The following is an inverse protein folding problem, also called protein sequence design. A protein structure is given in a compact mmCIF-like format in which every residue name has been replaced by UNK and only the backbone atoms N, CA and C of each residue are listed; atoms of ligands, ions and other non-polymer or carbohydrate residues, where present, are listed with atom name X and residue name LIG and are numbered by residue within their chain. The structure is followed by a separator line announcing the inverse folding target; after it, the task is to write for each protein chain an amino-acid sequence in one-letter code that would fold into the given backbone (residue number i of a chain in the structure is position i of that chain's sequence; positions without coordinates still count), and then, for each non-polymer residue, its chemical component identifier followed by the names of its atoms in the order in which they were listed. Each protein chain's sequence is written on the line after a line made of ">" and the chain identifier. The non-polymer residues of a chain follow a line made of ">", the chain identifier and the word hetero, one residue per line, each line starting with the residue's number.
data_IF_135959744076
#
_entry.id   IF_135959744076
#
_cell.length_a   1.000
_cell.length_b   1.000
_cell.length_c   1.000
_cell.angle_alpha   90.00
_cell.angle_beta   90.00
_cell.angle_gamma   90.00
#
_symmetry.space_group_name_H-M   'P 1'
#
loop_
_entity.id
_entity.type
_entity.pdbx_description
1 polymer ?
#
# COMPACT_ATOMS: atom_id res chain seq x y z
N UNK A 1 -17.58 19.58 4.70
CA UNK A 1 -17.03 18.36 3.48
C UNK A 1 -15.91 17.98 3.85
N UNK A 2 -16.09 16.51 4.07
CA UNK A 2 -14.98 15.72 4.64
C UNK A 2 -13.78 15.84 3.53
N UNK A 3 -12.61 16.04 3.56
CA UNK A 3 -11.60 16.37 2.97
C UNK A 3 -11.25 15.05 2.33
N UNK A 4 -10.83 14.27 1.28
CA UNK A 4 -10.62 13.73 0.26
C UNK A 4 -8.85 13.47 0.43
N UNK A 5 -8.47 12.78 0.51
CA UNK A 5 -6.87 11.86 0.92
C UNK A 5 -6.74 11.33 -0.79
N UNK A 6 -7.55 10.69 -0.92
CA UNK A 6 -7.48 10.61 -2.50
C UNK A 6 -9.09 10.44 -3.82
N UNK A 7 -8.34 11.63 -4.66
CA UNK A 7 -9.58 11.88 -5.31
C UNK A 7 -9.27 11.40 -6.82
N UNK A 8 -10.20 11.06 -7.76
CA UNK A 8 -9.94 10.60 -9.22
C UNK A 8 -11.33 10.93 -9.74
N UNK A 9 -11.20 11.28 -10.71
CA UNK A 9 -12.12 12.07 -12.05
C UNK A 9 -11.79 11.69 -13.55
N UNK A 10 -12.81 10.63 -13.38
CA UNK A 10 -12.73 10.25 -14.86
C UNK A 10 -11.83 9.89 -15.80
N UNK A 11 -10.72 8.79 -14.58
CA UNK A 11 -9.54 8.76 -14.96
C UNK A 11 -9.41 7.22 -15.95
N UNK A 12 -9.11 7.48 -16.87
CA UNK A 12 -8.22 6.53 -18.00
C UNK A 12 -6.94 6.57 -18.13
N UNK A 13 -6.38 5.17 -18.45
CA UNK A 13 -4.92 4.78 -18.26
C UNK A 13 -4.72 2.97 -19.54
N UNK A 14 -3.67 3.68 -19.96
CA UNK A 14 -3.39 2.00 -20.67
C UNK A 14 -1.81 1.72 -20.99
N UNK A 15 -1.63 0.34 -21.46
CA UNK A 15 -0.03 0.33 -21.51
C UNK A 15 -0.24 0.62 -23.17
N UNK A 16 0.15 1.26 -23.75
CA UNK A 16 0.13 1.44 -25.54
C UNK A 16 -1.17 1.23 -25.28
N UNK A 17 -1.86 0.51 -26.94
CA UNK A 17 -3.11 0.21 -27.07
C UNK A 17 -4.30 -0.49 -26.40
N UNK A 18 -3.57 -1.29 -24.92
CA UNK A 18 -4.70 -1.56 -24.33
C UNK A 18 -5.06 -0.93 -22.93
N UNK A 19 -6.13 -0.46 -23.14
CA UNK A 19 -6.62 0.15 -22.00
C UNK A 19 -6.86 -0.86 -21.00
N UNK A 20 -6.63 -0.03 -19.61
CA UNK A 20 -6.47 -1.11 -18.34
C UNK A 20 -7.49 -0.38 -17.38
N UNK A 21 -7.87 1.36 -17.13
CA UNK A 21 -8.53 2.10 -16.43
C UNK A 21 -9.53 2.76 -17.48
N UNK A 22 -10.92 2.55 -17.18
CA UNK A 22 -11.70 3.47 -18.50
C UNK A 22 -12.56 4.06 -17.54
N UNK A 23 -12.40 5.63 -17.26
CA UNK A 23 -13.42 6.16 -16.72
C UNK A 23 -13.59 6.02 -15.36
N UNK A 24 -12.36 5.75 -14.46
CA UNK A 24 -12.06 5.67 -12.92
C UNK A 24 -12.74 6.84 -12.53
N UNK A 25 -13.87 6.99 -11.51
CA UNK A 25 -13.88 8.03 -10.28
C UNK A 25 -13.63 7.15 -9.15
N UNK A 26 -13.04 8.02 -7.98
CA UNK A 26 -12.76 7.23 -6.65
C UNK A 26 -12.61 8.28 -5.75
N UNK A 27 -12.91 8.54 -4.57
CA UNK A 27 -12.73 9.26 -3.47
C UNK A 27 -12.93 8.50 -2.50
N UNK A 28 -11.69 8.97 -1.29
CA UNK A 28 -11.04 8.37 -0.06
C UNK A 28 -10.70 9.11 0.60
N UNK A 29 -11.68 9.03 1.72
CA UNK A 29 -11.59 9.59 3.17
C UNK A 29 -10.06 9.55 3.79
N UNK A 30 -10.24 10.91 4.38
CA UNK A 30 -8.73 10.21 5.84
C UNK A 30 -9.11 10.02 6.53
N UNK A 31 -8.48 8.30 6.83
CA UNK A 31 -8.56 7.64 8.36
C UNK A 31 -9.65 6.21 7.62
N UNK A 32 -10.16 6.47 6.18
CA UNK A 32 -10.68 5.34 5.61
C UNK A 32 -9.72 4.09 5.37
N UNK A 33 -9.96 3.01 5.55
CA UNK A 33 -9.65 1.64 5.30
C UNK A 33 -10.39 1.02 3.90
N UNK A 34 -9.89 1.08 3.03
CA UNK A 34 -10.04 0.42 1.20
C UNK A 34 -9.89 -0.95 1.35
N UNK A 35 -10.08 -1.80 0.77
CA UNK A 35 -9.71 -2.82 0.26
C UNK A 35 -10.07 -2.81 -1.33
N UNK A 36 -8.79 -3.27 -1.85
CA UNK A 36 -9.25 -2.98 -4.13
C UNK A 36 -8.72 -4.35 -3.97
N UNK A 37 -9.82 -4.96 -4.47
CA UNK A 37 -10.25 -6.47 -5.30
C UNK A 37 -10.29 -6.36 -6.61
N UNK A 38 -10.49 -7.71 -6.94
CA UNK A 38 -10.16 -8.05 -8.67
C UNK A 38 -9.14 -8.77 -9.16
N UNK A 39 -9.83 -9.04 -10.17
CA UNK A 39 -9.02 -10.32 -10.98
C UNK A 39 -7.51 -9.80 -11.25
N UNK A 40 -6.32 -10.63 -11.53
CA UNK A 40 -5.04 -10.28 -12.04
C UNK A 40 -5.35 -9.64 -13.47
N UNK A 41 -4.50 -9.09 -13.47
CA UNK A 41 -4.36 -7.73 -14.79
C UNK A 41 -5.62 -6.56 -14.76
N UNK A 42 -6.86 -7.01 -13.82
CA UNK A 42 -7.21 -5.82 -13.86
C UNK A 42 -7.61 -4.47 -13.38
N UNK A 43 -5.84 -3.92 -13.29
CA UNK A 43 -5.96 -2.51 -13.50
C UNK A 43 -5.28 -2.30 -11.24
N UNK A 44 -5.32 -2.66 -10.39
CA UNK A 44 -5.51 -2.66 -9.03
C UNK A 44 -4.06 -2.08 -8.72
N UNK A 45 -3.01 -2.95 -9.12
CA UNK A 45 -1.54 -2.22 -9.25
C UNK A 45 -1.39 -0.26 -10.28
N UNK A 46 -1.74 -0.82 -11.27
CA UNK A 46 -1.52 0.47 -12.04
C UNK A 46 -2.80 1.61 -11.54
N UNK A 47 -3.84 1.25 -10.47
CA UNK A 47 -4.22 1.96 -9.67
C UNK A 47 -3.35 2.67 -8.89
N UNK A 48 -2.82 1.85 -7.88
CA UNK A 48 -1.64 2.58 -6.48
C UNK A 48 -0.85 2.93 -7.08
N UNK A 49 -0.08 2.92 -8.42
CA UNK A 49 0.84 3.32 -9.46
C UNK A 49 0.54 4.79 -9.54
N UNK A 50 -0.87 4.73 -10.13
CA UNK A 50 -1.20 6.35 -10.77
C UNK A 50 -1.10 7.35 -9.32
N UNK A 51 -1.72 6.67 -8.12
CA UNK A 51 -1.56 7.67 -6.66
C UNK A 51 -0.87 7.99 -6.19
N UNK A 52 0.19 6.56 -6.28
CA UNK A 52 1.88 7.24 -6.05
C UNK A 52 2.69 8.29 -6.57
N UNK A 53 1.97 8.90 -8.12
CA UNK A 53 2.71 9.28 -9.05
C UNK A 53 3.58 9.06 -9.65
N UNK A 54 3.71 7.30 -9.40
CA UNK A 54 4.29 6.47 -10.88
C UNK A 54 4.14 6.07 -12.26
N UNK A 55 3.08 6.33 -12.31
CA UNK A 55 2.62 6.80 -13.47
C UNK A 55 1.36 8.15 -13.70
N UNK A 56 1.04 8.50 -15.18
CA UNK A 56 0.18 9.54 -15.10
C UNK A 56 -0.99 9.45 -15.88
N UNK A 57 -1.95 9.43 -15.80
CA UNK A 57 -3.32 9.06 -16.27
C UNK A 57 -3.28 9.71 -18.01
N UNK A 58 -3.84 8.94 -18.66
CA UNK A 58 -4.03 9.50 -20.15
C UNK A 58 -4.84 10.25 -19.98
N UNK A 59 -6.47 10.19 -19.90
CA UNK A 59 -7.43 11.02 -19.50
C UNK A 59 -8.24 11.48 -18.09
N UNK A 60 -8.36 12.40 -17.45
CA UNK A 60 -9.21 12.59 -15.94
C UNK A 60 -8.21 13.16 -15.37
N UNK A 61 -8.29 13.40 -13.90
CA UNK A 61 -7.45 13.75 -12.88
C UNK A 61 -7.11 13.15 -11.74
N UNK A 62 -6.02 13.07 -11.04
CA UNK A 62 -5.66 12.16 -10.08
C UNK A 62 -5.28 13.01 -8.60
N UNK A 63 -5.96 13.40 -8.02
CA UNK A 63 -5.17 14.24 -6.60
C UNK A 63 -4.82 13.29 -5.59
N UNK A 64 -4.15 13.98 -5.20
CA UNK A 64 -3.36 12.90 -3.49
C UNK A 64 -3.64 14.20 -2.78
N UNK A 65 -4.15 13.84 -1.36
CA UNK A 65 -3.59 15.29 -0.16
C UNK A 65 -3.77 16.02 -0.49
N UNK A 66 -4.79 16.62 -1.75
CA UNK A 66 -5.08 18.04 -2.22
C UNK A 66 -4.12 18.53 -3.55
N UNK A 67 -2.99 17.53 -3.86
CA UNK A 67 -2.16 18.24 -4.87
C UNK A 67 -1.56 16.90 -5.62
N UNK A 68 -0.74 17.20 -6.57
CA UNK A 68 -0.36 16.24 -8.02
C UNK A 68 0.52 14.85 -7.14
N UNK A 69 -0.06 13.68 -7.41
CA UNK A 69 1.15 12.45 -6.65
C UNK A 69 2.52 12.60 -7.10
N UNK A 70 2.76 13.43 -7.97
CA UNK A 70 4.26 13.66 -8.59
C UNK A 70 4.74 14.78 -8.06
N UNK A 71 4.36 15.42 -7.05
CA UNK A 71 5.17 16.60 -5.86
C UNK A 71 5.81 16.11 -4.72
N UNK A 72 6.38 16.09 -4.78
CA UNK A 72 7.84 15.96 -3.76
C UNK A 72 7.33 15.96 -2.46
N UNK A 73 6.56 16.90 -2.17
CA UNK A 73 5.67 17.42 -0.85
C UNK A 73 4.42 16.25 -0.63
N UNK A 74 4.12 15.69 -1.44
CA UNK A 74 2.92 14.92 -1.56
C UNK A 74 3.62 13.41 -1.27
N UNK A 75 4.52 12.96 -1.96
CA UNK A 75 5.54 11.99 -1.86
C UNK A 75 5.68 10.98 -0.87
N UNK A 76 6.06 12.45 -0.54
CA UNK A 76 6.91 12.13 1.47
C UNK A 76 5.53 11.76 2.21
N UNK A 77 4.48 11.77 2.08
CA UNK A 77 3.59 11.73 2.58
C UNK A 77 2.53 10.07 2.01
N UNK A 78 2.97 9.38 1.20
CA UNK A 78 2.92 8.39 1.23
C UNK A 78 3.67 7.40 1.38
N UNK A 79 2.91 6.31 2.33
CA UNK A 79 3.97 5.03 2.30
C UNK A 79 3.38 4.11 1.01
N UNK A 80 4.22 3.58 0.38
CA UNK A 80 3.76 2.43 -0.66
C UNK A 80 4.59 1.25 -0.63
N UNK A 81 4.12 0.07 -0.22
CA UNK A 81 4.66 -1.37 -0.37
C UNK A 81 4.01 -2.06 -1.67
N UNK A 82 5.00 -1.97 -3.00
CA UNK A 82 4.57 -2.78 -4.30
C UNK A 82 4.59 -4.42 -4.05
N UNK A 83 3.78 -5.05 -5.05
CA UNK A 83 4.21 -6.44 -5.16
C UNK A 83 5.64 -6.36 -5.45
N UNK A 84 6.03 -8.14 -5.54
CA UNK A 84 7.04 -8.17 -5.74
C UNK A 84 8.36 -7.44 -5.59
N UNK A 85 8.75 -6.60 -4.70
CA UNK A 85 9.54 -6.01 -4.72
C UNK A 85 11.15 -6.65 -3.64
N UNK A 86 11.56 -7.62 -5.00
CA UNK A 86 12.98 -7.73 -4.58
C UNK A 86 13.62 -6.49 -5.08
N UNK A 87 14.41 -6.11 -3.71
CA UNK A 87 15.70 -5.57 -3.78
C UNK A 87 16.73 -6.34 -4.16
N UNK A 88 17.32 -6.00 -5.23
CA UNK A 88 18.35 -6.50 -6.23
C UNK A 88 19.61 -5.74 -5.70
N UNK A 89 20.11 -5.98 -4.63
CA UNK A 89 21.16 -5.59 -4.02
C UNK A 89 21.39 -6.40 -3.63
N UNK A 90 23.03 -6.82 -4.21
CA UNK A 90 24.01 -7.14 -3.51
C UNK A 90 24.90 -6.70 -2.51
N UNK A 91 24.53 -5.45 -2.09
CA UNK A 91 25.10 -4.63 -0.78
C UNK A 91 24.38 -5.28 -0.23
N UNK A 92 25.40 -5.47 1.33
CA UNK A 92 24.87 -5.93 2.61
C UNK A 92 24.16 -5.05 3.68
N UNK A 93 22.63 -5.20 3.42
CA UNK A 93 22.18 -3.95 4.28
C UNK A 93 21.19 -5.19 4.84
N UNK A 94 21.24 -4.29 6.69
CA UNK A 94 20.46 -5.04 7.49
C UNK A 94 19.31 -5.09 7.14
N UNK A 95 17.96 -5.77 8.18
CA UNK A 95 16.47 -5.15 7.78
C UNK A 95 15.95 -4.07 8.45
N UNK A 96 17.08 -3.39 9.61
CA UNK A 96 16.84 -2.14 10.01
C UNK A 96 17.21 -1.44 8.99
N UNK A 97 18.21 -1.12 8.62
CA UNK A 97 18.63 -0.05 7.35
C UNK A 97 17.75 0.21 6.33
N UNK A 98 17.58 -1.18 5.59
CA UNK A 98 16.25 -1.30 5.04
C UNK A 98 14.98 -0.23 4.99
N UNK A 99 14.32 -0.88 6.51
CA UNK A 99 12.94 0.01 7.49
C UNK A 99 13.58 1.50 7.79
N UNK A 100 14.85 1.45 8.10
CA UNK A 100 14.81 3.10 8.27
C UNK A 100 14.92 3.96 6.90
N UNK A 101 15.45 3.41 5.98
CA UNK A 101 15.40 4.03 4.44
C UNK A 101 13.80 4.77 4.35
N UNK A 102 12.95 3.89 5.06
CA UNK A 102 11.45 4.91 4.91
C UNK A 102 11.75 6.04 5.76
N UNK A 103 12.33 6.19 6.44
CA UNK A 103 11.76 7.77 7.15
C UNK A 103 12.97 8.83 6.26
N UNK A 104 13.17 8.32 5.37
CA UNK A 104 14.14 9.41 4.25
C UNK A 104 13.17 10.53 4.02
N UNK A 105 12.18 10.01 3.20
CA UNK A 105 11.55 11.37 2.45
C UNK A 105 11.14 12.28 3.40
N UNK A 106 10.45 12.19 4.33
CA UNK A 106 10.26 13.05 5.33
C UNK A 106 11.34 13.63 6.01
N UNK A 107 12.27 13.62 6.07
CA UNK A 107 13.72 14.59 7.12
C UNK A 107 14.21 14.43 6.05
N UNK A 108 15.26 13.81 4.75
CA UNK A 108 16.00 14.40 4.08
C UNK A 108 17.51 13.30 3.78
N UNK A 109 17.92 13.55 3.05
CA UNK A 109 19.34 12.65 2.57
C UNK A 109 20.45 12.82 3.99
N UNK A 110 20.55 14.36 4.56
CA UNK A 110 21.48 14.24 5.59
C UNK A 110 20.93 14.13 6.95
N UNK A 111 19.69 13.36 7.19
CA UNK A 111 19.59 13.56 8.54
C UNK A 111 19.63 12.73 9.23
N UNK A 112 20.22 12.99 10.58
CA UNK A 112 21.12 11.60 11.39
C UNK A 112 19.89 10.94 12.58
N UNK A 113 19.88 9.43 11.96
CA UNK A 113 18.66 8.84 12.69
C UNK A 113 19.04 9.35 14.80
N UNK A 114 18.13 9.82 15.12
CA UNK A 114 18.11 9.46 16.91
C UNK A 114 17.59 8.63 17.42
N UNK A 115 17.52 8.64 18.59
CA UNK A 115 16.90 7.58 19.38
C UNK A 115 15.70 7.12 19.17
N UNK A 116 14.86 8.23 18.51
CA UNK A 116 13.25 7.71 18.10
C UNK A 116 13.06 7.38 17.12
N UNK A 117 13.74 8.01 16.20
CA UNK A 117 14.24 6.94 15.10
C UNK A 117 13.78 5.33 14.68
N UNK A 118 14.84 5.32 16.15
CA UNK A 118 15.53 3.64 16.19
C UNK A 118 14.66 3.13 16.56
N UNK A 119 13.66 3.91 17.76
CA UNK A 119 12.40 3.16 17.95
C UNK A 119 11.34 3.15 16.91
N UNK A 120 10.91 3.95 16.12
CA UNK A 120 10.04 3.27 15.05
C UNK A 120 10.59 2.99 14.36
N UNK A 121 11.59 2.72 14.01
CA UNK A 121 12.27 1.08 13.35
C UNK A 121 12.04 0.00 14.15
N UNK A 122 11.96 -0.28 14.97
CA UNK A 122 12.01 -1.42 15.40
C UNK A 122 10.45 -1.46 15.99
N UNK A 123 9.85 -0.84 16.11
CA UNK A 123 7.97 -0.90 16.32
C UNK A 123 7.92 -1.23 15.15
N UNK A 124 8.24 -0.69 13.83
CA UNK A 124 7.92 -0.84 12.52
C UNK A 124 8.23 -2.68 11.97
N UNK A 125 8.96 -3.20 12.54
CA UNK A 125 9.59 -4.31 12.22
C UNK A 125 8.90 -5.44 13.10
N UNK A 126 8.54 -4.96 14.21
CA UNK A 126 8.15 -6.08 15.40
C UNK A 126 6.09 -6.30 14.89
N UNK A 127 5.94 -5.23 13.84
CA UNK A 127 4.48 -4.98 13.43
C UNK A 127 4.52 -6.19 12.44
N UNK A 128 5.28 -6.14 11.69
CA UNK A 128 5.27 -7.19 10.66
C UNK A 128 6.02 -8.91 10.93
N UNK A 129 6.48 -8.97 12.47
CA UNK A 129 6.67 -10.22 12.75
C UNK A 129 8.28 -10.64 12.01
N UNK A 130 8.81 -9.26 12.35
CA UNK A 130 10.70 -9.67 12.18
C UNK A 130 11.54 -9.18 13.42
N UNK A 131 11.12 -9.18 14.56
CA UNK A 131 11.57 -8.55 15.27
C UNK A 131 12.84 -9.15 15.89
N UNK A 132 12.99 -10.46 15.63
CA UNK A 132 15.06 -11.53 16.37
C UNK A 132 15.61 -11.29 14.77
N UNK A 133 14.96 -10.57 13.44
CA UNK A 133 15.78 -10.74 12.42
C UNK A 133 15.80 -9.45 11.68
N UNK A 134 16.41 -8.17 12.94
CA UNK A 134 16.75 -6.76 12.70
C UNK A 134 17.76 -6.65 12.10
N UNK A 135 19.12 -7.51 12.56
CA UNK A 135 20.11 -7.21 12.42
C UNK A 135 20.66 -7.98 11.15
N UNK A 136 20.11 -9.08 10.82
CA UNK A 136 19.80 -9.82 9.63
C UNK A 136 20.31 -8.86 8.01
N UNK A 137 20.77 -10.19 7.45
CA UNK A 137 20.91 -9.06 5.89
C UNK A 137 19.93 -9.38 4.85
N UNK A 138 19.69 -8.48 4.71
CA UNK A 138 18.46 -8.52 3.71
C UNK A 138 18.10 -9.81 2.71
N UNK A 139 19.06 -9.72 2.15
CA UNK A 139 19.20 -10.53 0.80
C UNK A 139 18.90 -12.00 1.45
N UNK A 140 19.70 -12.21 2.68
CA UNK A 140 19.68 -13.55 3.34
C UNK A 140 18.25 -14.34 3.70
N UNK A 141 17.35 -13.64 3.84
CA UNK A 141 15.82 -13.35 4.39
C UNK A 141 15.14 -13.98 2.86
N UNK A 142 14.10 -15.54 3.35
CA UNK A 142 13.11 -15.85 2.51
C UNK A 142 12.39 -14.44 1.74
N UNK A 143 11.82 -14.78 0.42
CA UNK A 143 11.14 -13.91 0.05
C UNK A 143 9.70 -12.91 0.62
N UNK A 144 9.27 -14.20 1.55
CA UNK A 144 7.84 -13.50 2.35
C UNK A 144 8.60 -12.50 3.35
N UNK A 145 9.88 -12.96 3.71
CA UNK A 145 10.52 -12.04 5.05
C UNK A 145 10.81 -10.73 4.37
N UNK A 146 11.33 -10.68 3.37
CA UNK A 146 12.06 -9.51 2.27
C UNK A 146 10.66 -8.72 2.05
N UNK A 147 9.19 -9.12 1.27
CA UNK A 147 8.49 -8.60 1.46
C UNK A 147 7.53 -8.06 3.06
N UNK A 148 8.12 -8.58 3.84
CA UNK A 148 7.66 -7.56 5.30
C UNK A 148 8.53 -6.77 5.97
N UNK A 149 9.69 -7.25 5.36
CA UNK A 149 10.52 -5.54 5.60
C UNK A 149 10.28 -4.35 4.85
N UNK A 150 10.13 -4.61 3.48
CA UNK A 150 9.15 -3.30 2.74
C UNK A 150 7.91 -2.90 3.18
N UNK A 151 7.23 -4.06 3.12
CA UNK A 151 5.96 -3.23 4.19
C UNK A 151 6.65 -2.64 5.46
N UNK A 152 7.39 -3.36 6.48
CA UNK A 152 7.65 -1.97 7.69
C UNK A 152 8.35 -1.15 6.86
N UNK A 153 9.33 -1.03 6.23
CA UNK A 153 9.49 0.10 5.34
C UNK A 153 8.25 1.44 4.93
N UNK A 154 6.96 1.02 4.91
CA UNK A 154 6.23 1.82 4.16
C UNK A 154 5.71 2.11 5.18
N UNK A 155 5.86 1.41 6.72
CA UNK A 155 4.90 1.72 7.59
C UNK A 155 5.79 2.99 8.49
N UNK A 156 7.43 2.46 8.92
CA UNK A 156 7.42 3.18 9.68
C UNK A 156 7.48 5.36 9.35
N UNK A 157 7.37 5.92 8.32
CA UNK A 157 7.55 6.94 8.09
C UNK A 157 5.93 7.80 8.76
N UNK A 158 5.18 7.14 9.66
CA UNK A 158 3.75 7.45 10.04
C UNK A 158 2.76 8.24 8.51
N UNK A 159 3.16 7.67 7.10
CA UNK A 159 2.14 8.33 6.40
C UNK A 159 0.61 8.35 6.41
N UNK A 160 0.30 10.19 5.52
CA UNK A 160 -0.66 10.07 5.78
C UNK A 160 -1.77 9.47 4.82
N UNK A 161 -1.22 8.83 3.93
CA UNK A 161 -1.91 7.73 2.69
C UNK A 161 -0.53 6.40 2.64
N UNK A 162 -1.34 5.45 2.79
CA UNK A 162 -0.63 3.86 2.80
C UNK A 162 -1.34 3.44 1.92
N UNK A 163 -0.67 2.89 0.97
CA UNK A 163 -0.53 1.98 0.16
C UNK A 163 0.50 0.75 -0.43
N UNK A 164 -0.76 -0.51 -0.35
CA UNK A 164 -0.09 -1.64 -0.12
C UNK A 164 -0.67 -3.03 -0.90
N UNK A 165 0.35 -3.18 -2.11
CA UNK A 165 -0.16 -4.03 -3.15
C UNK A 165 0.39 -5.27 -2.59
N UNK A 166 -0.67 -6.21 -2.14
CA UNK A 166 -0.71 -7.53 -1.92
C UNK A 166 0.32 -7.74 -0.69
N UNK A 167 -0.67 -7.07 0.55
CA UNK A 167 0.60 -6.97 1.87
C UNK A 167 0.90 -8.47 2.36
N UNK A 168 -0.19 -9.33 2.13
CA UNK A 168 0.05 -11.01 3.05
C UNK A 168 0.35 -11.81 1.84
N UNK A 169 0.75 -11.28 0.95
CA UNK A 169 1.87 -12.33 -0.29
C UNK A 169 2.53 -12.69 0.79
N UNK A 170 2.99 -13.94 0.80
CA UNK A 170 4.11 -14.27 1.50
C UNK A 170 4.21 -14.45 2.86
N UNK A 171 3.28 -14.18 3.77
CA UNK A 171 3.09 -13.58 4.96
C UNK A 171 2.41 -14.82 5.81
N UNK A 172 2.90 -15.92 6.71
CA UNK A 172 2.49 -16.97 7.87
C UNK A 172 0.87 -16.60 7.65
N UNK A 173 -0.03 -17.44 7.66
CA UNK A 173 -1.54 -16.78 8.25
C UNK A 173 -1.82 -16.67 9.29
N UNK A 174 -0.60 -16.85 10.71
CA UNK A 174 -0.21 -16.67 11.85
C UNK A 174 -0.33 -14.91 12.39
N UNK A 175 0.52 -14.80 11.13
CA UNK A 175 0.41 -13.14 11.00
C UNK A 175 -0.47 -12.05 10.23
N UNK A 176 -1.19 -12.71 9.18
CA UNK A 176 -2.32 -11.92 8.93
C UNK A 176 -3.10 -10.91 9.88
N UNK A 177 -3.88 -11.99 11.01
CA UNK A 177 -4.72 -10.77 11.88
C UNK A 177 -3.61 -9.74 12.81
N UNK A 178 -3.05 -10.23 13.17
CA UNK A 178 -1.74 -8.77 13.24
C UNK A 178 -1.91 -7.78 12.81
N UNK A 179 -1.26 -7.66 11.61
CA UNK A 179 -1.37 -6.82 10.30
C UNK A 179 -2.34 -6.13 10.11
N UNK A 180 -3.49 -6.65 10.04
CA UNK A 180 -4.52 -6.71 9.83
C UNK A 180 -5.06 -5.77 11.25
N UNK A 181 -5.21 -5.55 11.83
CA UNK A 181 -5.41 -5.29 12.94
C UNK A 181 -4.28 -3.54 13.26
N UNK A 182 -3.29 -3.89 12.63
CA UNK A 182 -1.92 -2.84 13.12
C UNK A 182 -2.97 -1.83 11.82
N UNK A 183 -3.00 -1.85 10.19
CA UNK A 183 -3.53 -1.64 9.62
C UNK A 183 -5.03 -0.69 10.16
N UNK A 184 -5.71 -1.07 10.91
CA UNK A 184 -6.80 -0.66 11.02
C UNK A 184 -6.93 -0.10 12.30
N UNK A 185 -5.65 -0.09 13.68
CA UNK A 185 -5.42 0.75 14.63
C UNK A 185 -4.53 1.82 13.46
N UNK A 186 -3.61 2.13 12.33
CA UNK A 186 -3.15 3.60 12.07
C UNK A 186 -4.61 4.36 11.25
N UNK A 187 -5.77 3.83 10.83
CA UNK A 187 -6.94 4.22 10.04
C UNK A 187 -7.38 4.81 10.91
N UNK A 188 -7.99 4.79 12.30
CA UNK A 188 -8.63 4.92 13.61
C UNK A 188 -7.57 6.18 13.99
N UNK A 189 -6.40 5.90 13.41
CA UNK A 189 -5.30 7.46 13.59
C UNK A 189 -4.86 8.58 12.85
N UNK A 190 -6.38 8.27 11.62
CA UNK A 190 -6.46 8.98 10.78
C UNK A 190 -5.52 8.87 9.41
N UNK A 191 -4.69 7.73 9.82
CA UNK A 191 -4.04 7.43 8.10
C UNK A 191 -4.81 6.73 7.44
N UNK A 192 -5.05 6.86 6.06
CA UNK A 192 -6.14 6.66 5.02
C UNK A 192 -5.44 5.09 4.17
N UNK A 193 -6.29 3.98 4.49
CA UNK A 193 -5.33 2.50 4.00
C UNK A 193 -5.92 2.39 2.39
N UNK A 194 -5.03 2.07 1.37
CA UNK A 194 -5.66 1.03 0.26
C UNK A 194 -4.68 0.06 0.15
N UNK A 195 -5.49 -1.41 0.41
CA UNK A 195 -4.63 -2.74 0.70
C UNK A 195 -5.45 -3.49 -0.71
N UNK A 196 -4.52 -4.01 -1.49
CA UNK A 196 -4.97 -4.61 -2.83
C UNK A 196 -4.37 -6.26 -1.81
N UNK A 197 -6.01 -6.65 -2.35
CA UNK A 197 -6.00 -8.43 -1.89
C UNK A 197 -6.78 -9.28 -2.76
N UNK A 198 -6.39 -10.35 -3.14
CA UNK A 198 -6.94 -11.53 -4.33
C UNK A 198 -7.71 -12.29 -2.98
N UNK A 199 -7.48 -12.04 -1.57
CA UNK A 199 -8.41 -12.89 -0.42
C UNK A 199 -9.18 -11.65 0.56
N UNK A 200 -10.20 -10.81 0.40
CA UNK A 200 -10.62 -9.65 1.34
C UNK A 200 -10.69 -10.48 2.32
N UNK A 201 -10.81 -11.34 2.74
CA UNK A 201 -11.10 -12.10 3.90
C UNK A 201 -9.88 -11.56 5.14
N UNK A 202 -8.72 -11.42 4.48
CA UNK A 202 -7.58 -10.69 5.26
C UNK A 202 -8.06 -9.53 5.75
N UNK A 203 -8.62 -9.05 5.29
CA UNK A 203 -9.39 -7.51 6.02
C UNK A 203 -10.77 -7.38 6.17
N UNK A 204 -11.52 -7.78 5.66
CA UNK A 204 -13.73 -7.93 6.09
C UNK A 204 -13.66 -7.25 7.45
N UNK A 205 -13.05 -8.20 8.02
CA UNK A 205 -13.89 -7.37 9.46
C UNK A 205 -12.99 -5.71 10.12
N UNK A 206 -12.03 -5.36 9.42
CA UNK A 206 -11.27 -4.23 9.93
C UNK A 206 -11.55 -3.08 8.63
N UNK A 207 -11.72 -3.55 7.49
CA UNK A 207 -12.16 -2.17 6.56
C UNK A 207 -12.96 -1.96 6.40
N UNK A 208 -13.68 -0.36 6.22
CA UNK A 208 -14.47 0.17 5.83
C UNK A 208 -15.39 0.01 4.49
N UNK A 209 -14.42 -0.34 3.67
CA UNK A 209 -14.79 -0.47 1.89
C UNK A 209 -14.28 -1.66 1.55
N UNK A 210 -15.17 -2.18 0.26
CA UNK A 210 -14.62 -3.04 -0.74
C UNK A 210 -14.61 -2.66 -2.01
N UNK A 211 -13.62 -2.07 -2.70
CA UNK A 211 -14.10 -1.67 -4.19
C UNK A 211 -13.42 -3.19 -4.97
N UNK A 212 -14.33 -3.07 -6.32
CA UNK A 212 -13.61 -4.41 -6.86
C UNK A 212 -13.31 -3.77 -8.23
N UNK A 213 -12.44 -4.21 -9.12
CA UNK A 213 -12.10 -3.40 -10.42
C UNK A 213 -12.63 -4.72 -11.28
N UNK A 214 -13.10 -4.42 -11.94
CA UNK A 214 -14.17 -4.93 -13.04
C UNK A 214 -13.89 -3.88 -14.34
N UNK A 215 -13.37 -4.68 -15.36
CA UNK A 215 -13.27 -4.49 -16.85
C UNK A 215 -12.88 -2.76 -16.73
N UNK A 216 -12.00 -2.54 -16.39
CA UNK A 216 -11.36 -1.04 -15.47
C UNK A 216 -12.20 -0.06 -15.05
N UNK A 217 -13.42 -0.19 -14.10
CA UNK A 217 -14.12 0.42 -13.90
C UNK A 217 -13.87 -0.27 -12.26
N UNK A 218 -13.97 0.88 -11.49
CA UNK A 218 -14.35 0.48 -10.20
C UNK A 218 -15.95 0.20 -9.59
N UNK A 219 -16.52 -0.95 -8.62
CA UNK A 219 -17.51 -0.91 -8.15
C UNK A 219 -17.20 -1.09 -6.69
N UNK A 220 -18.14 -0.19 -5.87
CA UNK A 220 -18.10 -1.15 -4.60
C UNK A 220 -19.19 -2.21 -4.47
N UNK A 221 -18.58 -2.89 -3.35
CA UNK A 221 -19.20 -4.08 -2.95
C UNK A 221 -19.47 -4.36 -1.71
N UNK A 222 -20.55 -5.50 -1.17
CA UNK A 222 -20.48 -5.67 -0.02
C UNK A 222 -19.44 -7.23 0.38
N UNK A 223 -19.02 -7.13 1.68
CA UNK A 223 -18.61 -8.69 1.47
C UNK A 223 -19.34 -9.93 1.46
N UNK A 224 -20.57 -10.13 1.23
CA UNK A 224 -21.38 -10.94 0.74
C UNK A 224 -21.20 -10.92 -1.07
N UNK A 225 -21.55 -9.80 -1.56
CA UNK A 225 -21.29 -9.53 -3.19
C UNK A 225 -19.94 -10.26 -3.89
N UNK A 226 -18.96 -9.81 -2.84
CA UNK A 226 -17.47 -10.41 -3.63
C UNK A 226 -17.46 -11.83 -3.11
N UNK A 227 -17.91 -12.38 -2.17
CA UNK A 227 -17.69 -14.29 -2.99
C UNK A 227 -18.10 -14.57 -3.86
N UNK A 228 -19.51 -14.19 -4.44
CA UNK A 228 -20.44 -14.20 -5.36
C UNK A 228 -19.44 -14.00 -6.90
N UNK A 229 -19.09 -12.44 -6.34
CA UNK A 229 -18.19 -12.23 -8.06
C UNK A 229 -16.50 -13.32 -8.19
N UNK A 230 -16.32 -13.76 -7.04
CA UNK A 230 -14.60 -14.67 -7.35
C UNK A 230 -15.60 -16.07 -7.57
N UNK A 231 -16.77 -16.45 -7.51
CA UNK A 231 -16.96 -17.85 -7.60
C UNK A 231 -17.46 -18.17 -9.52
N UNK A 232 -17.86 -16.33 -9.94
CA UNK A 232 -18.53 -16.43 -11.13
C UNK A 232 -17.13 -16.05 -12.11
N UNK A 233 -15.75 -16.26 -11.99
CA UNK A 233 -14.91 -15.62 -12.48
C UNK A 233 -14.22 -17.00 -12.54
N UNK A 234 -13.90 -17.65 -14.07
CA UNK A 234 -13.19 -18.97 -14.42
C UNK A 234 -12.07 -18.94 -14.08
#
# INVERSE_FOLDING_TARGET
>A
MQRLTVEMEGVRFGYGATPILDGVDLGLSAGEFTVLAGANGSGKSTLLKLCVGLLRPDEGTVRVLGGEPTDASIRRQIGYAPQGLRMATSLPVSVSEVVAAGLSPSRGLFHRMNRKDWTRVSAAIDAVGLGDLKAECLFELSGGQQQRAILARSLVGEPALLLLDEPTTGIDQRFRPALADELRRRADGGVTVVAVSHDPDDFHKVCDRILVVVEGKLQQVTHAEFHTHLELQP
#
